data_IF_691704138415
#
_entry.id   IF_691704138415
#
_cell.length_a   1.000
_cell.length_b   1.000
_cell.length_c   1.000
_cell.angle_alpha   90.00
_cell.angle_beta   90.00
_cell.angle_gamma   90.00
#
_symmetry.space_group_name_H-M   'P 1'
#
loop_
_entity.id
_entity.type
_entity.pdbx_description
1 polymer ?
#
# COMPACT_ATOMS: atom_id res chain seq x y z
N UNK A 1 4.67 -13.87 -19.53
CA UNK A 1 4.04 -12.74 -19.48
C UNK A 1 2.63 -13.30 -17.70
N UNK A 2 2.83 -12.62 -17.11
CA UNK A 2 2.11 -12.58 -16.14
C UNK A 2 2.16 -13.13 -14.93
N UNK A 3 3.28 -13.63 -14.17
CA UNK A 3 3.98 -14.63 -13.31
C UNK A 3 4.06 -13.21 -11.99
N UNK A 4 4.00 -12.05 -12.27
CA UNK A 4 5.14 -10.79 -11.46
C UNK A 4 3.76 -10.01 -10.53
N UNK A 5 2.91 -10.27 -10.51
CA UNK A 5 1.69 -9.49 -9.34
C UNK A 5 0.46 -10.13 -8.44
N UNK A 6 0.94 -11.39 -8.52
CA UNK A 6 0.25 -12.01 -7.08
C UNK A 6 0.77 -12.20 -6.07
N UNK A 7 0.81 -11.33 -5.11
CA UNK A 7 1.02 -11.68 -3.72
C UNK A 7 -0.51 -12.42 -3.09
N UNK A 8 -0.32 -13.72 -2.80
CA UNK A 8 -1.14 -14.28 -2.47
C UNK A 8 -1.94 -12.94 -1.37
N UNK A 9 -3.03 -12.60 -1.36
CA UNK A 9 -4.03 -12.40 -0.09
C UNK A 9 -4.07 -13.78 0.69
N UNK A 10 -3.05 -14.50 1.75
CA UNK A 10 -3.20 -15.08 2.05
C UNK A 10 -4.54 -15.09 3.01
N UNK A 11 -5.12 -15.99 2.62
CA UNK A 11 -6.47 -15.91 3.32
C UNK A 11 -6.64 -15.74 5.30
N UNK A 12 -5.19 -15.67 5.31
CA UNK A 12 -5.36 -14.76 6.68
C UNK A 12 -6.02 -13.32 6.36
N UNK A 13 -6.52 -13.25 6.50
CA UNK A 13 -7.03 -11.79 6.45
C UNK A 13 -6.79 -10.88 7.85
N UNK A 14 -6.06 -9.82 7.88
CA UNK A 14 -5.29 -9.33 9.03
C UNK A 14 -6.52 -9.03 9.85
N UNK A 15 -6.87 -9.01 11.34
CA UNK A 15 -7.56 -9.42 11.60
C UNK A 15 -7.19 -7.54 12.53
N UNK A 16 -8.24 -7.26 12.50
CA UNK A 16 -8.33 -5.81 13.15
C UNK A 16 -8.50 -4.67 11.84
N UNK A 17 -8.53 -3.33 11.99
CA UNK A 17 -8.42 -2.12 11.23
C UNK A 17 -6.98 -1.98 10.90
N UNK A 18 -6.63 -0.57 10.27
CA UNK A 18 -5.08 -0.29 10.30
C UNK A 18 -4.75 0.00 11.48
N UNK A 19 -3.51 -0.02 11.70
CA UNK A 19 -2.33 0.60 12.44
C UNK A 19 -2.57 2.44 13.08
N UNK A 20 -2.38 2.70 13.88
CA UNK A 20 -2.72 3.60 14.60
C UNK A 20 -1.46 4.74 13.83
N UNK A 21 -0.91 4.27 13.48
CA UNK A 21 0.30 4.88 13.09
C UNK A 21 0.99 4.08 12.17
N UNK A 22 0.68 4.46 10.55
CA UNK A 22 0.99 4.42 9.56
C UNK A 22 2.59 3.92 9.72
N UNK A 23 2.95 2.09 9.28
CA UNK A 23 4.43 1.35 9.42
C UNK A 23 4.49 1.69 7.69
N UNK A 24 6.28 1.22 7.37
CA UNK A 24 6.18 0.98 5.83
C UNK A 24 6.01 -0.35 5.68
N UNK A 25 5.51 -1.61 6.56
CA UNK A 25 5.03 -2.57 6.11
C UNK A 25 3.42 -2.37 5.90
N UNK A 26 2.96 -2.11 6.84
CA UNK A 26 1.22 -1.63 6.35
C UNK A 26 1.32 -0.83 5.25
N UNK A 27 2.18 0.75 4.89
CA UNK A 27 1.94 0.93 3.37
C UNK A 27 2.40 0.03 2.30
N UNK A 28 3.44 -1.04 2.28
CA UNK A 28 3.67 -1.71 1.54
C UNK A 28 2.27 -2.45 1.18
N UNK A 29 1.61 -2.95 2.19
CA UNK A 29 0.31 -3.81 1.57
C UNK A 29 -0.74 -3.03 1.27
N UNK A 30 -0.84 -1.79 1.71
CA UNK A 30 -1.81 -1.05 0.95
C UNK A 30 -1.70 -0.92 -0.14
N UNK A 31 -0.54 -0.54 -1.04
CA UNK A 31 0.25 -0.33 -2.46
C UNK A 31 -0.08 -1.72 -3.31
N UNK A 32 -0.02 -3.04 -2.26
CA UNK A 32 0.99 -4.14 -3.03
C UNK A 32 2.41 -3.90 -3.78
N UNK A 33 2.99 -3.71 -3.15
CA UNK A 33 4.17 -3.07 -3.36
C UNK A 33 5.37 -3.60 -2.42
N UNK A 34 6.56 -3.90 -2.90
CA UNK A 34 7.51 -3.95 -1.89
C UNK A 34 8.09 -2.94 -0.98
N UNK A 35 8.77 -2.74 0.34
CA UNK A 35 8.87 -1.38 0.98
C UNK A 35 10.40 -1.06 0.36
N UNK A 36 11.21 -1.50 -0.89
CA UNK A 36 12.20 -1.09 -1.18
C UNK A 36 11.68 -0.67 -2.87
N UNK A 37 9.99 -0.69 -3.25
CA UNK A 37 10.21 0.14 -4.66
C UNK A 37 10.13 1.09 -4.78
N UNK A 38 11.08 1.37 -6.06
CA UNK A 38 11.20 3.29 -6.78
C UNK A 38 9.89 3.96 -6.60
N UNK A 39 9.97 4.94 -6.47
CA UNK A 39 9.06 6.39 -6.65
C UNK A 39 7.75 6.27 -7.53
N UNK A 40 8.46 5.81 -8.68
CA UNK A 40 7.63 5.51 -9.86
C UNK A 40 6.87 4.73 -9.88
N UNK A 41 6.99 2.94 -8.88
CA UNK A 41 5.98 2.08 -8.88
C UNK A 41 5.08 2.91 -7.22
N UNK A 42 5.64 3.25 -6.71
CA UNK A 42 4.79 3.93 -5.70
C UNK A 42 3.43 4.81 -6.55
N UNK A 43 4.16 5.83 -7.20
CA UNK A 43 2.85 6.53 -7.70
C UNK A 43 1.92 5.42 -8.54
N UNK A 44 2.56 4.71 -9.64
CA UNK A 44 1.55 3.91 -10.64
C UNK A 44 0.84 3.40 -9.77
N UNK A 45 1.14 2.14 -8.70
CA UNK A 45 0.34 1.69 -7.52
C UNK A 45 -0.72 2.66 -7.20
N UNK A 46 -0.54 3.81 -6.28
CA UNK A 46 -0.97 4.34 -5.62
C UNK A 46 -2.21 5.07 -6.77
N UNK A 47 -2.15 5.38 -7.85
CA UNK A 47 -3.67 5.52 -9.11
C UNK A 47 -4.03 5.16 -9.13
N UNK A 48 -4.00 3.65 -9.11
CA UNK A 48 -4.60 2.14 -9.34
C UNK A 48 -5.70 2.03 -8.37
N UNK A 49 -5.10 2.48 -6.98
CA UNK A 49 -6.20 2.17 -5.78
C UNK A 49 -6.73 3.58 -5.41
N UNK A 50 -6.35 4.95 -5.79
CA UNK A 50 -7.00 5.76 -5.28
C UNK A 50 -8.59 5.99 -5.32
N UNK A 51 -9.36 6.16 -4.20
CA UNK A 51 -10.90 6.40 -4.43
C UNK A 51 -11.31 5.94 -2.98
N UNK A 52 -12.62 5.31 -3.00
CA UNK A 52 -13.24 4.79 -1.86
C UNK A 52 -13.74 6.05 -0.39
N UNK A 53 -14.04 5.43 0.81
CA UNK A 53 -14.38 6.35 1.59
C UNK A 53 -13.22 7.55 1.95
N UNK A 54 -13.91 8.37 2.43
CA UNK A 54 -12.94 9.66 3.27
C UNK A 54 -11.60 8.83 4.21
N UNK A 55 -12.70 8.07 4.82
CA UNK A 55 -11.08 6.83 5.53
C UNK A 55 -9.96 6.37 5.22
N UNK A 56 -10.58 5.55 4.05
CA UNK A 56 -9.82 4.53 3.04
C UNK A 56 -8.88 5.63 2.20
N UNK A 57 -9.49 6.57 1.96
CA UNK A 57 -8.74 7.76 0.58
C UNK A 57 -7.18 8.16 1.83
N UNK A 58 -7.86 8.60 2.94
CA UNK A 58 -6.54 9.17 3.77
C UNK A 58 -5.90 8.23 4.37
N UNK A 59 -5.93 6.68 4.15
CA UNK A 59 -4.99 5.79 4.61
C UNK A 59 -4.35 5.15 3.55
N UNK A 60 -4.64 5.09 2.25
CA UNK A 60 -3.64 5.55 0.99
C UNK A 60 -2.88 6.51 0.94
N UNK A 61 -3.36 7.71 1.14
CA UNK A 61 -2.46 8.68 0.93
C UNK A 61 -1.67 8.86 2.38
N UNK A 62 -1.80 8.47 3.29
CA UNK A 62 -0.99 7.75 4.01
C UNK A 62 0.62 6.95 4.05
N UNK A 63 -0.12 6.44 3.30
CA UNK A 63 1.00 4.57 2.92
C UNK A 63 1.85 5.56 1.72
N UNK A 64 1.10 6.16 0.56
CA UNK A 64 2.08 6.77 -0.02
C UNK A 64 3.09 7.62 0.40
N UNK A 65 2.87 8.70 1.39
CA UNK A 65 3.73 9.77 1.27
C UNK A 65 4.70 9.08 2.48
N UNK A 66 4.62 7.68 3.42
CA UNK A 66 5.48 7.02 4.26
C UNK A 66 6.84 7.03 3.27
N UNK A 67 6.25 6.04 2.34
CA UNK A 67 7.21 5.60 1.27
C UNK A 67 8.20 6.70 0.43
N UNK A 68 7.02 7.59 0.13
CA UNK A 68 8.08 8.55 -1.05
C UNK A 68 9.21 9.24 0.17
N UNK A 69 8.68 9.77 1.62
CA UNK A 69 9.42 9.67 2.36
C UNK A 69 10.62 8.96 2.75
N UNK A 70 10.50 8.02 2.64
CA UNK A 70 11.44 6.42 2.75
C UNK A 70 12.84 6.80 1.37
N UNK A 71 12.91 7.31 0.77
CA UNK A 71 13.24 7.38 -0.57
C UNK A 71 14.10 8.56 -0.78
#
# INVERSE_FOLDING_TARGET
>A
LTDEYRFSFSSHHYNGGFDQKMTKKEASLIHGISPTSTKSKVRDAHWRIMGGSPYMAAKINEAKDLLDKGQ
#
